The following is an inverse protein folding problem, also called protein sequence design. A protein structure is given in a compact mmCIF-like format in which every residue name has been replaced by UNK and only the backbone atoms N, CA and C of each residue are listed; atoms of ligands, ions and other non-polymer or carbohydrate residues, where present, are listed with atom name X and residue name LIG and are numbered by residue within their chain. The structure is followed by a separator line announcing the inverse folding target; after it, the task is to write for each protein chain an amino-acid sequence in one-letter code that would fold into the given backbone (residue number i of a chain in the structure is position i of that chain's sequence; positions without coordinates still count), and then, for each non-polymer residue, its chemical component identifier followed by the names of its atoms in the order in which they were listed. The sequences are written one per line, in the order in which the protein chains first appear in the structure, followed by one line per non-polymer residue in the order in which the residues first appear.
data_IF_798673057974
#
_entry.id   IF_798673057974
#
_cell.length_a   1.000
_cell.length_b   1.000
_cell.length_c   1.000
_cell.angle_alpha   90.00
_cell.angle_beta   90.00
_cell.angle_gamma   90.00
#
_symmetry.space_group_name_H-M   'P 1'
#
loop_
_entity.id
_entity.type
_entity.pdbx_description
1 polymer ?
#
# COMPACT_ATOMS: atom_id res chain seq x y z
N UNK A 1 -23.06 15.06 9.60
CA UNK A 1 -23.22 14.24 9.11
C UNK A 1 -22.20 13.02 9.86
N UNK A 2 -22.22 11.75 9.38
CA UNK A 2 -21.89 10.55 9.57
C UNK A 2 -20.91 10.24 8.67
N UNK A 3 -19.56 9.67 9.32
CA UNK A 3 -18.57 9.66 8.66
C UNK A 3 -18.80 8.29 7.70
N UNK A 4 -18.66 8.14 6.77
CA UNK A 4 -18.31 6.54 5.98
C UNK A 4 -18.00 5.59 6.62
N UNK A 5 -18.66 4.22 6.86
CA UNK A 5 -17.25 2.94 7.45
C UNK A 5 -16.15 3.05 6.46
N UNK A 6 -15.01 3.20 7.22
CA UNK A 6 -13.57 2.66 6.40
C UNK A 6 -12.44 2.05 7.39
N UNK A 7 -11.86 1.24 7.10
CA UNK A 7 -10.83 1.08 7.57
C UNK A 7 -9.52 1.24 7.10
N UNK A 8 -8.77 1.80 7.56
CA UNK A 8 -7.94 2.70 6.32
C UNK A 8 -6.32 2.03 6.69
N UNK A 9 -5.39 1.51 5.94
CA UNK A 9 -4.25 1.32 6.71
C UNK A 9 -3.51 2.16 6.81
N UNK A 10 -2.45 2.20 7.56
CA UNK A 10 -1.37 3.07 8.34
C UNK A 10 0.21 2.31 8.26
N UNK A 11 0.36 2.98 6.41
CA UNK A 11 2.04 2.24 6.25
C UNK A 11 3.25 3.65 6.96
N UNK A 12 4.30 2.56 7.43
CA UNK A 12 5.81 3.55 7.09
C UNK A 12 6.91 3.07 6.46
N UNK A 13 7.14 4.15 6.02
CA UNK A 13 8.24 3.97 4.95
C UNK A 13 9.19 4.61 5.08
N UNK A 14 10.56 4.32 4.74
CA UNK A 14 11.79 4.93 5.21
C UNK A 14 12.02 6.66 4.74
N UNK A 15 11.53 6.04 3.24
CA UNK A 15 11.92 6.66 2.03
C UNK A 15 10.49 6.90 1.34
N UNK A 16 9.76 7.66 2.33
CA UNK A 16 8.26 8.04 1.67
C UNK A 16 7.79 8.66 0.25
N UNK A 17 8.35 9.50 -0.04
CA UNK A 17 8.61 10.12 -1.32
C UNK A 17 8.78 9.09 -2.47
N UNK A 18 10.29 8.52 -2.03
CA UNK A 18 9.92 7.03 -3.18
C UNK A 18 8.43 6.20 -3.24
N UNK A 19 8.47 6.13 -1.91
CA UNK A 19 7.72 4.89 -1.75
C UNK A 19 5.65 5.77 -2.57
N UNK A 20 5.57 7.12 -2.39
CA UNK A 20 5.01 7.56 -2.77
C UNK A 20 4.52 7.31 -4.24
N UNK A 21 5.58 7.77 -5.13
CA UNK A 21 5.74 7.54 -6.46
C UNK A 21 5.62 6.09 -7.37
N UNK A 22 6.59 5.21 -6.49
CA UNK A 22 6.01 3.57 -6.69
C UNK A 22 4.50 3.54 -6.36
N UNK A 23 3.93 3.50 -5.41
CA UNK A 23 2.69 3.00 -5.78
C UNK A 23 1.64 4.00 -6.58
N UNK A 24 1.88 4.92 -6.77
CA UNK A 24 1.19 5.48 -7.87
C UNK A 24 1.74 5.15 -9.18
N UNK A 25 2.95 4.90 -9.58
CA UNK A 25 3.44 4.33 -10.63
C UNK A 25 2.64 2.49 -10.67
N UNK A 26 2.97 2.22 -9.97
CA UNK A 26 2.80 0.44 -9.97
C UNK A 26 1.54 -0.30 -9.72
N UNK A 27 0.53 0.97 -8.69
CA UNK A 27 -0.56 0.32 -8.39
C UNK A 27 -1.52 1.02 -8.83
N UNK A 28 -1.39 1.83 -9.25
CA UNK A 28 -2.48 3.35 -9.56
C UNK A 28 -3.32 4.27 -8.59
N UNK A 29 -2.11 4.47 -7.37
CA UNK A 29 -2.86 5.18 -6.67
C UNK A 29 -2.78 6.78 -7.08
N UNK A 30 -3.34 7.53 -6.42
CA UNK A 30 -3.36 9.10 -6.84
C UNK A 30 -3.43 9.79 -5.54
N UNK A 31 -2.61 10.81 -5.66
CA UNK A 31 -2.17 11.71 -4.21
C UNK A 31 -3.44 12.03 -4.54
N UNK A 32 -4.09 11.94 -3.14
CA UNK A 32 -5.25 12.47 -2.48
C UNK A 32 -4.79 13.85 -1.54
N UNK A 33 -3.78 13.71 -0.80
CA UNK A 33 -3.05 14.44 0.38
C UNK A 33 -1.71 14.39 0.49
N UNK A 34 -1.11 15.31 0.53
CA UNK A 34 0.55 15.15 0.45
C UNK A 34 0.85 16.16 1.76
N UNK A 35 1.41 16.29 2.91
CA UNK A 35 1.76 17.55 3.48
C UNK A 35 3.40 16.95 4.09
N UNK A 36 4.62 17.33 3.25
CA UNK A 36 5.82 17.35 3.60
C UNK A 36 5.86 18.24 5.04
N UNK A 37 7.50 17.54 5.39
CA UNK A 37 8.23 18.38 6.97
C UNK A 37 8.43 20.16 5.89
N UNK A 38 8.23 21.16 6.56
CA UNK A 38 8.05 22.30 6.36
C UNK A 38 9.95 22.89 5.99
N UNK A 39 10.69 22.11 7.16
CA UNK A 39 12.07 22.14 6.76
C UNK A 39 12.62 21.38 6.04
N UNK A 40 12.27 19.98 5.90
CA UNK A 40 12.76 18.81 5.02
C UNK A 40 12.14 18.22 4.09
N UNK A 41 11.98 18.72 3.25
CA UNK A 41 10.81 18.42 2.16
C UNK A 41 10.87 16.80 1.83
N UNK A 42 12.05 16.17 2.02
CA UNK A 42 11.78 14.88 1.74
C UNK A 42 11.58 14.31 2.69
N UNK A 43 11.09 14.61 3.70
CA UNK A 43 10.19 14.00 5.14
C UNK A 43 8.68 14.17 4.88
N UNK A 44 8.13 13.18 4.57
CA UNK A 44 6.19 13.52 4.42
C UNK A 44 5.65 12.91 5.56
N UNK A 45 5.47 13.99 6.43
CA UNK A 45 4.92 13.90 7.60
C UNK A 45 3.83 13.02 7.43
N UNK A 46 2.77 13.15 6.54
CA UNK A 46 1.87 12.46 6.46
C UNK A 46 1.27 12.62 4.85
N UNK A 47 0.95 11.64 4.34
CA UNK A 47 0.09 11.27 3.02
C UNK A 47 -0.54 10.26 3.29
N UNK A 48 -1.71 10.88 2.37
CA UNK A 48 -2.85 10.02 1.89
C UNK A 48 -3.08 9.56 0.20
N UNK A 49 -2.94 8.97 -0.35
CA UNK A 49 -2.99 7.85 -1.34
C UNK A 49 -4.81 7.17 -1.65
N UNK A 50 -5.23 7.54 -2.85
CA UNK A 50 -6.42 6.78 -3.07
C UNK A 50 -6.54 6.43 -4.28
N UNK A 51 -7.11 5.17 -4.61
CA UNK A 51 -7.68 4.44 -5.44
C UNK A 51 -9.45 3.74 -5.59
N UNK A 52 -9.80 4.32 -6.50
CA UNK A 52 -11.00 3.83 -6.12
C UNK A 52 -12.27 3.81 -5.11
N UNK A 53 -12.13 5.20 -4.76
CA UNK A 53 -12.18 5.54 -3.24
C UNK A 53 -12.00 4.41 -2.22
N UNK A 54 -11.02 3.40 -1.97
CA UNK A 54 -10.12 3.16 -1.06
C UNK A 54 -8.62 4.13 -0.62
N UNK A 55 -8.29 4.12 0.49
CA UNK A 55 -7.60 5.49 0.75
C UNK A 55 -6.34 4.00 1.73
N UNK A 56 -5.25 4.57 1.12
CA UNK A 56 -3.71 4.33 2.40
C UNK A 56 -3.41 5.61 2.77
N UNK A 57 -2.78 5.35 4.26
CA UNK A 57 -1.71 6.65 4.66
C UNK A 57 -0.65 5.67 5.03
N UNK A 58 0.32 7.20 4.62
CA UNK A 58 1.71 6.54 5.05
C UNK A 58 3.11 8.03 5.36
N UNK A 59 3.93 7.84 5.69
CA UNK A 59 4.82 8.91 6.14
C UNK A 59 5.95 7.71 6.23
N UNK A 60 7.11 8.95 6.51
CA UNK A 60 8.59 8.39 6.52
C UNK A 60 8.20 7.95 8.03
N UNK A 61 8.75 7.03 8.69
CA UNK A 61 8.91 6.87 10.29
C UNK A 61 9.77 7.60 11.30
N UNK A 62 9.67 9.26 11.13
CA UNK A 62 10.09 10.20 11.99
C UNK A 62 9.82 9.75 13.33
N UNK A 63 10.14 10.43 14.08
CA UNK A 63 10.51 10.34 15.84
C UNK A 63 9.04 11.22 15.90
N UNK A 64 8.31 11.00 16.47
CA UNK A 64 6.83 11.68 16.66
C UNK A 64 6.34 11.33 18.36
N UNK A 65 5.55 11.60 18.82
CA UNK A 65 4.21 11.03 20.20
C UNK A 65 3.82 9.81 19.76
N UNK A 66 3.21 9.99 18.60
CA UNK A 66 2.62 8.88 17.65
C UNK A 66 3.02 7.43 17.94
N UNK A 67 4.41 7.83 17.14
CA UNK A 67 5.32 6.66 16.44
C UNK A 67 5.87 6.06 18.17
N UNK A 68 6.28 7.23 19.38
CA UNK A 68 6.45 6.40 20.75
C UNK A 68 5.76 5.31 21.38
N UNK A 69 4.29 6.07 20.94
CA UNK A 69 3.41 5.53 21.75
C UNK A 69 2.90 4.52 21.41
N UNK A 70 3.17 4.24 19.95
CA UNK A 70 2.05 3.18 19.35
C UNK A 70 3.00 2.10 18.85
N UNK A 71 4.22 2.54 19.06
CA UNK A 71 5.38 1.37 18.38
C UNK A 71 5.72 0.88 16.91
N UNK A 72 4.87 2.25 16.16
CA UNK A 72 4.91 0.98 14.62
C UNK A 72 6.06 1.27 14.33
N UNK A 73 6.68 0.58 13.44
CA UNK A 73 7.91 0.42 12.95
C UNK A 73 7.75 0.26 11.56
N UNK A 74 8.62 1.02 10.53
CA UNK A 74 8.63 0.20 9.12
C UNK A 74 9.11 -1.13 8.66
N UNK A 75 9.09 -2.12 8.00
CA UNK A 75 9.35 -3.31 7.54
C UNK A 75 10.81 -3.57 7.73
N UNK A 76 11.54 -2.46 7.78
CA UNK A 76 13.44 -2.85 7.61
C UNK A 76 13.93 -2.70 9.35
N UNK A 77 12.73 -1.97 9.89
CA UNK A 77 12.55 -2.27 11.25
C UNK A 77 12.61 -3.26 12.24
N UNK A 78 11.19 -3.61 11.59
CA UNK A 78 10.86 -4.59 12.14
C UNK A 78 11.41 -6.19 12.04
N UNK A 79 12.13 -6.18 10.62
CA UNK A 79 12.60 -6.77 9.90
C UNK A 79 12.01 -7.91 9.03
N UNK A 80 10.88 -7.70 9.01
CA UNK A 80 9.82 -8.29 7.80
C UNK A 80 8.42 -7.66 8.16
N UNK A 81 7.53 -7.54 7.25
CA UNK A 81 6.22 -7.45 7.00
C UNK A 81 5.13 -8.14 7.82
N UNK A 82 4.39 -7.45 8.82
CA UNK A 82 3.81 -7.94 9.50
C UNK A 82 1.89 -8.25 9.29
N UNK A 83 2.14 -7.64 8.35
CA UNK A 83 0.55 -7.89 7.63
C UNK A 83 0.73 -7.55 6.16
N UNK A 84 -0.28 -8.16 5.20
CA UNK A 84 -0.70 -8.20 4.36
C UNK A 84 -1.73 -6.93 3.72
N UNK A 85 -2.10 -6.33 2.57
CA UNK A 85 -3.23 -5.74 2.17
C UNK A 85 -3.78 -6.75 0.97
N UNK A 86 -4.50 -6.92 0.97
CA UNK A 86 -5.65 -7.19 -0.12
C UNK A 86 -6.31 -6.02 -0.88
N UNK A 87 -5.94 -5.93 -1.91
CA UNK A 87 -7.18 -5.03 -2.86
C UNK A 87 -7.69 -6.01 -4.12
N UNK A 88 -9.11 -5.29 -4.89
CA UNK A 88 -9.76 -6.10 -5.25
C UNK A 88 -9.72 -5.40 -6.76
N UNK A 89 -8.98 -6.61 -7.78
CA UNK A 89 -8.91 -5.51 -9.41
C UNK A 89 -9.53 -6.70 -10.45
N UNK A 90 -9.79 -5.67 -11.13
CA UNK A 90 -10.64 -6.81 -12.45
C UNK A 90 -9.41 -7.18 -12.71
N UNK A 91 -8.63 -6.70 -14.01
CA UNK A 91 -7.65 -7.41 -14.61
C UNK A 91 -6.17 -7.53 -14.11
N UNK A 92 -6.42 -8.84 -13.38
CA UNK A 92 -5.29 -8.97 -12.35
C UNK A 92 -3.58 -9.13 -13.13
N UNK A 93 -3.74 -10.14 -14.79
CA UNK A 93 -2.61 -10.14 -15.19
C UNK A 93 -1.89 -8.63 -15.85
N UNK A 94 -3.13 -7.51 -16.38
CA UNK A 94 -2.74 -6.64 -16.48
C UNK A 94 -2.13 -5.58 -15.46
N UNK A 95 -2.53 -5.41 -14.21
CA UNK A 95 -2.10 -5.08 -12.92
C UNK A 95 -0.65 -5.76 -12.52
N UNK A 96 -1.08 -6.58 -12.81
CA UNK A 96 0.81 -7.31 -12.30
C UNK A 96 1.73 -6.84 -13.02
N UNK A 97 1.43 -6.35 -14.51
CA UNK A 97 2.21 -6.50 -15.48
C UNK A 97 3.09 -5.11 -15.47
N UNK A 98 1.70 -4.22 -15.00
CA UNK A 98 2.05 -2.39 -14.47
C UNK A 98 3.20 -2.25 -13.56
N UNK A 99 2.47 -3.66 -11.95
CA UNK A 99 3.34 -3.64 -10.61
C UNK A 99 4.58 -3.97 -11.37
N UNK A 100 5.07 -5.10 -12.45
CA UNK A 100 5.97 -5.31 -12.56
C UNK A 100 7.42 -4.49 -13.05
N UNK A 101 6.61 -3.71 -14.51
CA UNK A 101 7.18 -2.82 -15.24
C UNK A 101 7.86 -1.27 -14.27
N UNK A 102 6.84 -1.43 -12.65
CA UNK A 102 7.22 -0.23 -11.82
C UNK A 102 8.34 -0.83 -10.78
N UNK A 103 8.59 -2.03 -10.78
CA UNK A 103 10.02 -2.48 -9.98
C UNK A 103 9.18 -3.47 -8.97
N UNK A 104 7.93 -3.78 -8.52
CA UNK A 104 7.48 -4.46 -7.49
C UNK A 104 8.26 -6.09 -7.62
N UNK A 105 8.76 -6.72 -6.74
CA UNK A 105 8.81 -7.41 -6.12
C UNK A 105 7.69 -9.19 -6.15
N UNK A 106 7.62 -9.23 -7.35
CA UNK A 106 6.46 -10.31 -7.83
C UNK A 106 6.99 -11.10 -7.61
N UNK A 107 6.62 -12.06 -6.03
CA UNK A 107 6.75 -13.78 -5.23
C UNK A 107 5.85 -14.58 -5.34
N UNK A 108 4.70 -14.00 -6.34
CA UNK A 108 3.84 -15.40 -6.61
C UNK A 108 2.78 -14.64 -7.44
N UNK A 109 3.21 -14.99 -8.98
CA UNK A 109 2.88 -14.72 -10.20
C UNK A 109 1.27 -14.72 -10.04
N UNK A 110 0.72 -14.04 -11.33
CA UNK A 110 -0.94 -14.32 -11.52
C UNK A 110 -1.30 -15.75 -11.56
N UNK A 111 -2.14 -16.32 -11.10
CA UNK A 111 -2.37 -17.58 -11.09
C UNK A 111 -4.16 -17.48 -10.39
N UNK A 112 -4.70 -18.71 -11.03
CA UNK A 112 -6.69 -18.96 -10.57
C UNK A 112 -6.36 -19.52 -9.18
N UNK A 113 -7.04 -19.01 -8.35
CA UNK A 113 -7.75 -19.31 -6.85
C UNK A 113 -8.45 -20.89 -6.64
N UNK A 114 -8.44 -21.54 -6.11
CA UNK A 114 -9.06 -22.47 -5.66
C UNK A 114 -10.65 -22.29 -4.98
N UNK A 115 -10.74 -20.61 -4.28
CA UNK A 115 -11.74 -19.80 -3.87
C UNK A 115 -11.97 -18.95 -4.59
N UNK A 116 -11.62 -18.89 -5.83
CA UNK A 116 -12.28 -18.24 -6.79
C UNK A 116 -11.22 -17.26 -7.28
N UNK A 117 -11.69 -16.52 -8.40
CA UNK A 117 -10.90 -15.56 -8.75
C UNK A 117 -9.33 -16.07 -9.44
N UNK A 118 -8.71 -14.95 -9.25
CA UNK A 118 -7.64 -14.65 -9.89
C UNK A 118 -6.41 -13.63 -8.84
N UNK A 119 -5.41 -14.30 -9.16
CA UNK A 119 -4.31 -13.56 -8.01
C UNK A 119 -2.91 -13.21 -8.19
N UNK A 120 -2.23 -12.20 -7.57
CA UNK A 120 -0.58 -12.22 -7.27
C UNK A 120 -0.77 -11.72 -6.15
N UNK A 121 0.54 -11.38 -5.43
CA UNK A 121 1.58 -11.03 -4.59
C UNK A 121 2.84 -10.77 -4.61
N UNK A 122 2.88 -9.11 -4.11
CA UNK A 122 4.46 -8.92 -4.66
C UNK A 122 4.58 -7.75 -3.23
N UNK A 123 6.07 -7.58 -3.14
CA UNK A 123 6.67 -6.51 -2.13
C UNK A 123 6.57 -5.11 -2.75
N UNK A 124 6.46 -4.01 -1.95
CA UNK A 124 6.99 -3.20 -2.63
C UNK A 124 8.63 -2.80 -2.08
N UNK A 125 9.31 -1.54 -2.67
CA UNK A 125 10.64 -1.25 -2.14
C UNK A 125 11.00 -1.49 -1.21
N UNK A 126 10.40 -1.49 0.15
CA UNK A 126 10.59 -1.26 1.09
C UNK A 126 10.40 -2.91 1.89
N UNK A 127 9.24 -3.89 1.47
CA UNK A 127 9.32 -4.77 1.56
C UNK A 127 7.80 -4.86 2.23
N UNK A 128 6.76 -4.13 2.10
CA UNK A 128 5.23 -4.54 2.57
C UNK A 128 4.74 -5.06 1.45
N UNK A 129 3.89 -6.23 1.89
CA UNK A 129 3.30 -7.28 1.60
C UNK A 129 2.18 -6.55 0.50
N UNK A 130 1.82 -7.04 -0.48
CA UNK A 130 0.70 -6.73 -1.68
C UNK A 130 0.24 -7.78 -2.48
N UNK A 131 -1.02 -8.19 -1.92
CA UNK A 131 -1.68 -9.10 -2.75
C UNK A 131 -2.86 -8.32 -3.65
N UNK A 132 -2.68 -8.77 -5.12
CA UNK A 132 -4.08 -8.11 -5.73
C UNK A 132 -4.54 -9.26 -6.48
N UNK A 133 -5.76 -8.90 -6.89
CA UNK A 133 -6.96 -10.68 -6.95
C UNK A 133 -8.25 -9.91 -7.38
N UNK A 134 -8.88 -10.89 -8.41
CA UNK A 134 -10.40 -10.83 -8.54
C UNK A 134 -11.30 -11.67 -7.71
N UNK A 135 -11.37 -12.06 -6.50
CA UNK A 135 -12.03 -12.11 -5.98
C UNK A 135 -12.22 -11.27 -4.92
N UNK A 136 -13.59 -11.38 -4.83
CA UNK A 136 -14.72 -10.20 -3.94
C UNK A 136 -14.99 -10.71 -2.81
N UNK A 137 -14.50 -10.60 -1.71
CA UNK A 137 -15.36 -11.17 -0.37
C UNK A 137 -16.60 -10.51 -0.07
N UNK A 138 -16.50 -9.48 -0.73
CA UNK A 138 -17.88 -8.63 -0.17
C UNK A 138 -18.88 -8.98 -1.17
N UNK A 139 -18.78 -9.63 -2.72
CA UNK A 139 -19.82 -10.56 -3.57
C UNK A 139 -20.98 -10.76 -2.32
N UNK A 140 -22.26 -10.77 -2.90
CA UNK A 140 -23.30 -11.34 -2.49
C UNK A 140 -22.70 -12.86 -2.63
N UNK A 141 -23.09 -14.23 -1.70
CA UNK A 141 -23.25 -15.27 -2.51
C UNK A 141 -23.96 -16.12 -3.03
#
# INVERSE_FOLDING_TARGET
MPVKPAIIPGLRYKDAPRAIDFLCDAFGFERHAVYPDPNEPNIIMHAQLIDRGNLVMLGNGTDNEYKRKAGIKSVAEAGGATMGLYVTVNDVDAHAERARAAGADIFIEPMDQDYGGRGYSCRDPEGNVWSFGSYDPLAPA
#
